data_IF_948353763935
#
_entry.id   IF_948353763935
#
_cell.length_a   1.000
_cell.length_b   1.000
_cell.length_c   1.000
_cell.angle_alpha   90.00
_cell.angle_beta   90.00
_cell.angle_gamma   90.00
#
_symmetry.space_group_name_H-M   'P 1'
#
loop_
_entity.id
_entity.type
_entity.pdbx_description
1 polymer ?
#
# COMPACT_ATOMS: atom_id res chain seq x y z
N UNK A 1 10.83 33.86 -69.64
CA UNK A 1 12.12 33.60 -69.78
C UNK A 1 12.98 32.46 -68.39
N UNK A 2 13.53 31.91 -68.72
CA UNK A 2 14.31 31.11 -68.69
C UNK A 2 13.89 29.84 -66.86
N UNK A 3 13.81 28.67 -66.80
CA UNK A 3 14.63 27.45 -66.94
C UNK A 3 15.59 27.66 -66.04
N UNK A 4 15.74 26.84 -65.11
CA UNK A 4 16.38 25.29 -64.83
C UNK A 4 16.57 25.12 -63.92
N UNK A 5 16.07 22.99 -64.54
CA UNK A 5 16.35 21.78 -64.02
C UNK A 5 17.12 21.33 -64.07
N UNK A 6 17.25 20.91 -62.45
CA UNK A 6 18.26 19.17 -62.75
C UNK A 6 17.26 18.43 -61.94
N UNK A 7 17.10 17.20 -62.65
CA UNK A 7 16.42 16.05 -62.99
C UNK A 7 17.67 14.85 -62.16
N UNK A 8 17.70 14.27 -61.04
CA UNK A 8 18.09 12.65 -61.47
C UNK A 8 17.53 11.50 -60.82
N UNK A 9 16.63 10.34 -61.02
CA UNK A 9 16.11 9.42 -60.19
C UNK A 9 16.00 8.80 -59.07
N UNK A 10 15.17 7.91 -58.99
CA UNK A 10 13.92 6.79 -58.24
C UNK A 10 15.38 5.97 -57.48
N UNK A 11 14.41 5.47 -56.08
CA UNK A 11 15.06 3.96 -55.85
C UNK A 11 14.36 3.22 -54.47
N UNK A 12 13.14 3.01 -54.95
CA UNK A 12 12.15 1.67 -54.12
C UNK A 12 11.79 1.67 -52.68
N UNK A 13 10.37 1.49 -53.01
CA UNK A 13 9.84 1.29 -52.28
C UNK A 13 9.97 0.31 -50.75
N UNK A 14 9.22 0.78 -49.82
CA UNK A 14 8.97 -0.19 -48.11
C UNK A 14 7.62 0.40 -47.90
N UNK A 15 6.70 -0.30 -48.24
CA UNK A 15 4.97 -0.23 -47.82
C UNK A 15 5.15 -0.51 -45.92
N UNK A 16 5.00 0.63 -45.07
CA UNK A 16 4.68 0.03 -43.98
C UNK A 16 3.22 0.37 -43.50
N UNK A 17 2.42 -0.49 -43.64
CA UNK A 17 1.16 -0.64 -43.35
C UNK A 17 0.65 0.08 -42.09
N UNK A 18 -0.21 1.15 -41.84
CA UNK A 18 -0.42 1.80 -41.05
C UNK A 18 -1.51 0.45 -40.12
N UNK A 19 -0.86 0.02 -38.85
CA UNK A 19 -2.02 -0.50 -38.08
C UNK A 19 -2.38 0.34 -36.60
N UNK A 20 -3.27 1.79 -36.86
CA UNK A 20 -3.78 2.37 -36.11
C UNK A 20 -4.89 0.80 -35.07
N UNK A 21 -4.22 0.05 -34.18
CA UNK A 21 -4.81 -0.07 -33.19
C UNK A 21 -5.59 0.90 -31.69
N UNK A 22 -6.73 1.15 -32.18
CA UNK A 22 -7.48 1.87 -31.71
C UNK A 22 -7.76 1.73 -30.39
N UNK A 23 -6.92 2.73 -28.90
CA UNK A 23 -7.35 3.08 -27.72
C UNK A 23 -8.79 2.85 -27.32
N UNK A 24 -8.96 1.95 -26.75
CA UNK A 24 -10.26 1.74 -26.15
C UNK A 24 -10.23 1.35 -24.43
N UNK A 25 -9.47 2.77 -23.93
CA UNK A 25 -10.12 2.53 -22.34
C UNK A 25 -11.30 3.13 -22.17
N UNK A 26 -12.21 2.43 -21.94
CA UNK A 26 -13.84 2.38 -21.96
C UNK A 26 -13.54 2.98 -19.99
N UNK A 27 -13.66 4.33 -20.15
CA UNK A 27 -13.80 4.92 -18.36
C UNK A 27 -15.10 4.04 -18.05
N UNK A 28 -15.31 3.57 -16.56
CA UNK A 28 -16.51 3.91 -16.07
C UNK A 28 -15.38 3.73 -14.85
N UNK A 29 -16.29 4.71 -13.59
CA UNK A 29 -16.31 5.24 -12.44
C UNK A 29 -16.21 3.67 -11.14
N UNK A 30 -15.02 4.39 -10.71
CA UNK A 30 -14.25 3.91 -9.52
C UNK A 30 -15.38 3.46 -8.69
N UNK A 31 -15.56 2.14 -8.21
CA UNK A 31 -16.83 2.22 -6.91
C UNK A 31 -15.38 2.98 -5.72
N UNK A 32 -15.83 4.50 -5.37
CA UNK A 32 -15.03 4.86 -4.02
C UNK A 32 -14.38 3.70 -3.35
N UNK A 33 -12.90 3.55 -3.40
CA UNK A 33 -12.17 2.96 -2.34
C UNK A 33 -12.35 3.03 -0.84
N UNK A 34 -13.57 2.18 -0.33
CA UNK A 34 -14.08 2.40 1.36
C UNK A 34 -12.97 1.43 1.96
N UNK A 35 -12.24 1.05 1.71
CA UNK A 35 -10.85 0.15 2.14
C UNK A 35 -10.13 0.73 3.59
N UNK A 36 -10.16 2.31 3.91
CA UNK A 36 -9.21 2.87 4.90
C UNK A 36 -10.73 2.57 6.05
N UNK A 37 -11.25 1.41 6.48
CA UNK A 37 -11.70 1.20 8.03
C UNK A 37 -10.60 1.21 9.26
N UNK A 38 -10.17 2.05 10.07
CA UNK A 38 -9.02 1.79 10.50
C UNK A 38 -9.37 0.33 11.49
N UNK A 39 -8.67 -0.72 11.56
CA UNK A 39 -8.44 -1.82 12.29
C UNK A 39 -8.78 -2.06 13.88
N UNK A 40 -10.05 -1.35 14.13
CA UNK A 40 -10.48 -2.02 15.53
C UNK A 40 -9.73 -3.12 15.69
N UNK A 41 -8.45 -2.96 16.51
CA UNK A 41 -7.99 -3.95 17.51
C UNK A 41 -8.61 -4.42 18.76
N UNK A 42 -10.12 -5.04 18.31
CA UNK A 42 -9.92 -5.79 19.78
C UNK A 42 -9.56 -6.88 20.12
N UNK A 43 -8.35 -6.58 21.17
CA UNK A 43 -7.30 -7.49 21.89
C UNK A 43 -8.52 -7.72 23.35
N UNK A 44 -8.47 -9.15 23.62
CA UNK A 44 -9.36 -9.43 24.70
C UNK A 44 -8.51 -9.51 26.10
N UNK A 45 -8.97 -8.08 26.70
CA UNK A 45 -7.94 -7.65 27.88
C UNK A 45 -8.94 -8.57 28.99
N UNK A 46 -8.19 -9.51 29.36
CA UNK A 46 -8.46 -10.55 30.48
C UNK A 46 -8.18 -9.44 31.69
N UNK A 47 -9.30 -9.52 32.19
CA UNK A 47 -10.08 -8.43 33.74
C UNK A 47 -8.89 -9.33 34.42
N UNK A 48 -7.99 -8.65 35.40
CA UNK A 48 -7.28 -8.79 36.96
C UNK A 48 -8.23 -7.51 37.61
N UNK A 49 -9.10 -8.13 38.83
CA UNK A 49 -9.50 -7.17 39.63
C UNK A 49 -8.24 -7.19 40.47
N UNK A 50 -7.47 -5.66 40.57
CA UNK A 50 -6.29 -5.96 41.85
C UNK A 50 -6.24 -4.37 42.22
N UNK A 51 -7.26 -4.15 43.08
CA UNK A 51 -6.87 -2.64 44.07
C UNK A 51 -5.68 -2.94 44.30
N UNK A 52 -4.82 -1.66 44.04
CA UNK A 52 -3.50 -1.38 44.46
C UNK A 52 -3.12 -0.12 44.55
N UNK A 53 -2.81 0.33 45.68
CA UNK A 53 -2.22 1.64 46.54
C UNK A 53 -1.62 2.39 45.56
N UNK A 54 -1.44 3.26 44.36
CA UNK A 54 -0.36 4.47 43.84
C UNK A 54 0.36 5.06 44.93
N UNK A 55 1.29 4.21 44.79
CA UNK A 55 2.84 5.36 45.26
C UNK A 55 4.09 4.62 44.35
N UNK A 56 4.04 4.87 43.22
CA UNK A 56 5.25 4.69 41.87
C UNK A 56 5.45 5.56 41.36
N UNK A 57 6.48 6.57 42.20
CA UNK A 57 6.92 7.26 41.51
C UNK A 57 8.32 6.48 40.27
N UNK A 58 7.84 5.99 39.70
CA UNK A 58 8.46 5.94 38.41
C UNK A 58 8.59 7.51 37.68
N UNK A 59 9.64 7.72 37.46
CA UNK A 59 10.05 8.77 36.27
C UNK A 59 9.95 8.43 34.91
N UNK A 60 8.22 8.28 34.59
CA UNK A 60 7.95 8.07 33.04
C UNK A 60 8.37 9.13 32.39
N UNK A 61 9.20 9.07 31.16
CA UNK A 61 9.76 10.33 30.66
C UNK A 61 8.20 11.02 30.05
N UNK A 62 8.50 12.26 30.43
CA UNK A 62 7.61 12.90 30.56
C UNK A 62 6.78 13.53 29.83
N UNK A 63 6.72 12.67 28.82
CA UNK A 63 5.31 13.05 27.76
C UNK A 63 4.42 11.70 27.79
N UNK A 64 4.67 10.43 28.61
CA UNK A 64 3.96 9.08 28.73
C UNK A 64 3.28 9.26 29.97
N UNK A 65 3.36 10.53 30.93
CA UNK A 65 2.74 11.12 32.35
C UNK A 65 1.27 11.06 31.43
N UNK A 66 0.61 10.08 32.57
CA UNK A 66 -1.08 10.55 32.36
C UNK A 66 -1.93 11.87 32.37
N UNK A 67 -3.01 12.09 31.36
CA UNK A 67 -3.49 13.13 31.34
C UNK A 67 -4.93 13.56 31.44
N UNK A 68 -5.58 14.71 32.13
CA UNK A 68 -6.40 14.47 32.28
C UNK A 68 -7.43 16.12 32.00
N UNK A 69 -8.80 15.70 31.01
CA UNK A 69 -9.47 16.57 30.52
C UNK A 69 -10.11 16.86 32.18
N UNK A 70 -10.24 18.17 32.52
CA UNK A 70 -10.85 18.97 33.51
C UNK A 70 -11.23 20.73 33.56
N UNK A 71 -12.72 20.43 33.57
CA UNK A 71 -13.18 21.54 33.73
C UNK A 71 -12.71 22.86 34.37
N UNK A 72 -12.76 24.09 33.41
CA UNK A 72 -11.61 24.99 34.00
C UNK A 72 -12.32 25.53 35.55
N UNK A 73 -13.59 25.63 35.85
CA UNK A 73 -14.30 25.65 36.99
C UNK A 73 -14.07 24.56 38.30
N UNK A 74 -13.76 23.16 37.92
CA UNK A 74 -13.00 22.08 38.80
C UNK A 74 -11.72 22.71 39.06
N UNK A 75 -10.89 23.19 37.84
CA UNK A 75 -9.65 23.51 38.19
C UNK A 75 -9.38 24.66 38.80
N UNK A 76 -10.33 25.82 38.77
CA UNK A 76 -10.36 27.07 39.65
C UNK A 76 -10.36 26.26 41.37
N UNK A 77 -10.90 25.56 41.45
CA UNK A 77 -11.58 25.55 43.05
C UNK A 77 -10.02 25.49 43.60
N UNK A 78 -9.26 24.32 43.19
CA UNK A 78 -7.68 24.22 43.43
C UNK A 78 -7.21 25.60 44.03
N UNK A 79 -7.25 27.11 43.86
CA UNK A 79 -6.96 28.79 43.45
C UNK A 79 -7.90 28.99 44.44
N UNK A 80 -8.48 28.82 45.63
CA UNK A 80 -9.11 29.61 46.87
C UNK A 80 -8.61 29.95 47.48
N UNK A 81 -7.77 29.36 48.06
CA UNK A 81 -6.95 28.72 49.08
C UNK A 81 -5.19 29.40 48.67
N UNK A 82 -4.29 29.84 49.46
CA UNK A 82 -3.03 30.01 49.18
C UNK A 82 -2.19 28.35 50.03
N UNK A 83 -1.50 27.58 48.99
CA UNK A 83 -0.87 26.25 49.25
C UNK A 83 0.09 26.40 50.47
N UNK A 84 0.98 27.66 50.85
CA UNK A 84 1.25 27.86 51.79
C UNK A 84 1.27 28.11 53.03
N UNK A 85 0.00 29.29 52.93
CA UNK A 85 -0.60 29.74 54.50
C UNK A 85 -2.01 29.61 54.83
N UNK A 86 -2.67 29.24 53.77
CA UNK A 86 -3.83 28.80 53.87
C UNK A 86 -5.28 29.75 53.93
N UNK A 87 -4.44 31.47 53.59
CA UNK A 87 -5.46 32.28 53.62
C UNK A 87 -5.81 32.53 52.02
N UNK A 88 -6.74 33.29 52.04
CA UNK A 88 -7.79 33.60 50.87
C UNK A 88 -6.80 33.85 49.68
N UNK A 89 -7.24 33.83 48.20
CA UNK A 89 -6.06 34.20 47.27
C UNK A 89 -6.93 35.75 46.83
N UNK A 90 -6.68 36.53 46.76
CA UNK A 90 -7.24 38.14 46.59
C UNK A 90 -7.17 38.10 44.83
N UNK A 91 -6.15 37.89 44.16
CA UNK A 91 -5.71 38.35 42.64
C UNK A 91 -5.68 37.58 41.69
N UNK A 92 -6.00 36.55 40.75
CA UNK A 92 -5.84 36.05 40.18
C UNK A 92 -5.83 36.11 38.70
N UNK A 93 -5.28 35.85 37.76
CA UNK A 93 -4.63 36.03 36.29
C UNK A 93 -4.50 34.48 35.90
N UNK A 94 -5.17 34.71 34.50
CA UNK A 94 -4.63 32.96 34.05
C UNK A 94 -4.62 33.69 31.92
N UNK A 95 -3.66 32.29 32.19
CA UNK A 95 -3.00 33.48 30.55
C UNK A 95 -2.85 31.79 29.91
N UNK A 96 -3.65 31.74 28.91
CA UNK A 96 -3.62 30.57 27.65
C UNK A 96 -2.51 30.64 26.86
N UNK A 97 -1.23 29.93 26.44
CA UNK A 97 -0.48 29.75 25.24
C UNK A 97 -1.05 28.78 24.35
N UNK A 98 -2.36 28.45 24.12
CA UNK A 98 -2.84 27.44 23.20
C UNK A 98 -2.99 26.47 24.13
N UNK A 99 -2.77 24.80 23.91
CA UNK A 99 -2.99 24.22 25.30
C UNK A 99 -2.40 24.05 26.31
N UNK A 100 -1.52 24.95 26.93
CA UNK A 100 -0.78 25.01 27.92
C UNK A 100 -1.88 26.16 28.72
N UNK A 101 -1.95 26.46 30.20
CA UNK A 101 -2.50 27.35 31.00
C UNK A 101 -1.89 27.59 32.02
N UNK A 102 -1.92 28.74 32.18
CA UNK A 102 -0.82 29.37 33.07
C UNK A 102 -1.73 30.09 34.12
N UNK A 103 -1.84 30.33 35.25
CA UNK A 103 -2.12 30.75 36.46
C UNK A 103 -1.22 31.34 37.27
N UNK A 104 -1.34 32.67 37.21
CA UNK A 104 -1.00 33.75 38.27
C UNK A 104 -1.43 34.03 39.53
N UNK A 105 -1.37 33.94 40.41
CA UNK A 105 -2.15 34.18 42.26
C UNK A 105 -1.39 34.89 43.00
N UNK A 106 -1.96 35.90 43.57
CA UNK A 106 -1.36 36.48 44.84
C UNK A 106 -2.62 36.33 46.01
N UNK A 107 -2.24 36.06 47.36
CA UNK A 107 -3.19 36.05 48.36
C UNK A 107 -2.74 36.74 49.27
N UNK A 108 -3.75 37.34 50.10
CA UNK A 108 -3.93 38.25 50.86
C UNK A 108 -2.91 38.76 52.19
N UNK A 109 -1.39 37.41 52.20
CA UNK A 109 -0.40 37.78 52.90
C UNK A 109 0.73 37.73 51.74
N UNK A 110 0.26 37.81 50.69
CA UNK A 110 1.57 38.70 49.82
C UNK A 110 2.22 37.71 48.95
N UNK A 111 1.94 36.85 49.45
CA UNK A 111 2.67 34.95 48.92
C UNK A 111 1.74 35.11 46.91
N UNK A 112 2.94 35.03 46.62
CA UNK A 112 2.71 35.18 44.61
C UNK A 112 3.46 33.83 44.05
N UNK A 113 2.56 33.10 43.31
CA UNK A 113 2.95 31.55 42.45
C UNK A 113 2.38 32.05 41.21
N UNK A 114 3.21 31.17 40.09
CA UNK A 114 3.32 30.60 38.91
C UNK A 114 2.61 29.14 39.27
N UNK A 115 1.74 28.33 38.66
CA UNK A 115 1.06 27.37 37.84
C UNK A 115 0.77 27.70 36.55
N UNK A 116 1.58 26.42 36.28
CA UNK A 116 1.42 26.11 34.81
C UNK A 116 0.78 24.42 34.20
N UNK A 117 -0.39 23.85 33.87
CA UNK A 117 -1.01 22.74 33.48
C UNK A 117 0.29 21.89 32.87
N UNK A 118 1.16 22.43 31.79
CA UNK A 118 2.03 22.02 31.85
C UNK A 118 3.58 22.51 31.71
N UNK A 119 4.68 21.73 31.58
CA UNK A 119 6.15 22.68 32.12
C UNK A 119 6.43 23.01 30.71
N UNK A 120 7.05 24.18 30.22
CA UNK A 120 7.61 24.56 29.70
C UNK A 120 8.41 24.00 28.95
N UNK A 121 8.90 23.27 27.52
CA UNK A 121 9.98 22.65 26.32
C UNK A 121 10.11 24.08 26.17
N UNK A 122 11.60 24.30 25.47
CA UNK A 122 11.99 25.20 24.37
C UNK A 122 11.04 26.43 24.42
N UNK A 123 10.61 27.10 25.15
CA UNK A 123 9.42 27.91 25.58
C UNK A 123 8.15 28.09 24.95
N UNK A 124 8.06 26.14 24.89
CA UNK A 124 6.60 26.22 24.40
C UNK A 124 5.97 25.38 25.80
N UNK A 125 4.96 25.19 25.50
CA UNK A 125 3.57 24.22 26.54
C UNK A 125 4.38 23.06 26.07
N UNK A 126 4.51 22.26 26.52
CA UNK A 126 5.13 20.78 26.54
C UNK A 126 4.21 20.24 25.56
N UNK A 127 2.72 20.37 26.63
CA UNK A 127 1.50 19.72 25.65
C UNK A 127 1.16 20.51 23.99
N UNK A 128 1.60 21.76 23.94
CA UNK A 128 1.53 21.91 22.43
C UNK A 128 1.75 20.91 21.10
N UNK A 129 3.58 20.80 22.03
CA UNK A 129 4.31 19.74 21.25
C UNK A 129 3.50 18.32 20.76
N UNK A 130 3.32 17.55 21.91
CA UNK A 130 2.72 16.28 22.19
C UNK A 130 1.24 16.35 21.01
N UNK A 131 0.45 17.59 21.51
CA UNK A 131 -0.60 17.67 20.68
C UNK A 131 -0.74 17.58 19.64
N UNK A 132 0.43 18.20 18.54
CA UNK A 132 0.43 18.33 17.38
C UNK A 132 1.17 17.11 17.24
N UNK A 133 2.14 16.41 17.86
CA UNK A 133 2.99 15.55 17.26
C UNK A 133 1.76 14.53 17.11
N UNK A 134 0.78 14.11 18.08
CA UNK A 134 -0.35 12.74 18.38
C UNK A 134 -0.82 12.89 17.25
N UNK A 135 -1.93 14.16 17.03
CA UNK A 135 -2.05 14.61 15.85
C UNK A 135 -1.81 13.51 14.30
N UNK A 136 -0.02 14.53 14.30
CA UNK A 136 0.55 13.79 12.96
C UNK A 136 0.38 12.17 12.71
N UNK A 137 0.87 11.26 14.27
CA UNK A 137 1.42 10.66 14.00
C UNK A 137 0.75 9.50 13.85
N UNK A 138 -0.55 9.90 14.04
CA UNK A 138 -2.17 8.57 13.93
C UNK A 138 -2.08 9.33 12.59
N UNK A 139 -2.05 9.60 11.64
CA UNK A 139 -2.43 10.24 10.00
C UNK A 139 -3.31 11.19 10.59
N UNK A 140 -4.19 11.29 11.27
CA UNK A 140 -5.23 12.63 11.44
C UNK A 140 -5.12 14.09 11.08
N UNK A 141 -5.86 14.78 10.69
CA UNK A 141 -5.99 16.06 9.83
C UNK A 141 -6.09 17.02 11.29
N UNK A 142 -5.49 18.54 10.73
CA UNK A 142 -5.88 19.13 11.70
C UNK A 142 -7.10 19.22 11.86
N UNK A 143 -8.06 19.56 10.89
CA UNK A 143 -9.24 20.11 10.99
C UNK A 143 -10.38 18.96 11.83
N UNK A 144 -9.91 17.70 11.70
CA UNK A 144 -10.25 16.62 12.23
C UNK A 144 -10.52 16.77 13.82
N UNK A 145 -9.26 16.74 14.25
CA UNK A 145 -9.08 17.19 15.91
C UNK A 145 -9.71 18.63 15.97
N UNK A 146 -9.35 19.56 15.80
CA UNK A 146 -9.73 21.10 15.59
C UNK A 146 -11.07 21.14 16.16
N UNK A 147 -12.11 20.43 15.08
CA UNK A 147 -13.62 20.41 15.32
C UNK A 147 -13.68 19.34 16.29
N UNK A 148 -13.44 18.21 16.87
CA UNK A 148 -13.26 17.80 18.09
C UNK A 148 -12.69 18.48 19.16
N UNK A 149 -12.24 19.29 19.28
CA UNK A 149 -11.78 19.83 20.82
C UNK A 149 -12.14 21.05 20.79
N UNK A 150 -12.69 21.52 19.49
CA UNK A 150 -13.57 22.75 19.74
C UNK A 150 -15.66 22.52 20.18
N UNK A 151 -15.52 21.17 20.04
CA UNK A 151 -17.46 20.47 20.65
C UNK A 151 -17.01 20.52 21.99
N UNK A 152 -15.88 20.01 22.15
CA UNK A 152 -15.57 20.18 23.88
C UNK A 152 -14.96 21.74 24.46
N UNK A 153 -14.54 22.62 24.04
CA UNK A 153 -14.43 23.86 24.44
C UNK A 153 -12.69 23.99 24.68
N UNK A 154 -12.14 22.60 24.15
CA UNK A 154 -10.62 22.62 24.55
C UNK A 154 -9.58 23.37 23.79
N UNK A 155 -8.81 24.20 24.25
CA UNK A 155 -7.82 24.85 23.91
C UNK A 155 -6.57 24.40 23.54
N UNK A 156 -6.17 24.25 21.99
CA UNK A 156 -5.09 23.68 20.99
C UNK A 156 -4.03 24.64 20.73
N UNK A 157 -2.89 24.19 19.51
CA UNK A 157 -2.32 24.89 18.68
C UNK A 157 -3.29 25.56 17.58
N UNK A 158 -3.54 26.87 17.25
CA UNK A 158 -4.06 27.31 15.44
C UNK A 158 -3.59 26.29 14.36
N UNK A 159 -4.39 26.48 13.45
CA UNK A 159 -3.41 25.94 12.49
C UNK A 159 -1.97 26.43 12.15
N UNK A 160 -1.85 27.52 11.97
CA UNK A 160 0.09 28.11 11.75
C UNK A 160 0.57 27.61 12.47
N UNK A 161 0.25 27.89 14.06
CA UNK A 161 1.14 27.02 14.90
C UNK A 161 1.29 25.43 14.44
N UNK A 162 0.20 25.16 14.44
CA UNK A 162 0.20 23.62 14.06
C UNK A 162 1.39 22.97 12.93
N UNK A 163 1.59 23.60 11.88
CA UNK A 163 2.26 23.89 10.74
C UNK A 163 3.48 23.95 10.98
N UNK A 164 3.88 24.91 11.55
CA UNK A 164 5.26 25.17 11.85
C UNK A 164 5.55 24.80 12.91
N UNK A 165 5.02 24.06 14.21
CA UNK A 165 5.32 23.11 14.96
C UNK A 165 6.01 21.79 13.95
N UNK A 166 4.68 21.84 13.13
CA UNK A 166 5.17 20.20 12.34
C UNK A 166 6.78 20.31 11.54
N UNK A 167 6.82 21.51 11.19
CA UNK A 167 7.97 21.79 9.94
C UNK A 167 9.20 21.57 10.84
N UNK A 168 9.43 22.48 11.77
CA UNK A 168 10.63 22.49 12.83
C UNK A 168 10.88 21.50 13.63
N UNK A 169 9.40 20.55 14.43
CA UNK A 169 10.01 19.44 15.24
C UNK A 169 9.66 18.24 14.73
N UNK A 170 8.70 17.90 14.41
CA UNK A 170 8.28 16.31 14.05
C UNK A 170 8.50 16.14 13.12
N UNK A 171 8.54 16.85 11.04
CA UNK A 171 8.90 16.30 10.07
C UNK A 171 10.81 15.97 10.55
N UNK A 172 11.42 16.83 10.85
CA UNK A 172 13.03 16.42 10.87
C UNK A 172 12.82 15.05 11.81
N UNK A 173 12.47 14.71 13.40
CA UNK A 173 12.39 13.72 14.17
C UNK A 173 11.57 12.36 13.41
N UNK A 174 10.69 12.56 12.07
CA UNK A 174 10.04 11.10 11.56
C UNK A 174 11.28 11.41 10.19
N UNK A 175 11.82 12.24 9.67
CA UNK A 175 13.03 11.74 8.59
C UNK A 175 13.97 11.10 9.02
N UNK A 176 14.64 11.27 10.27
CA UNK A 176 15.34 11.24 11.06
C UNK A 176 15.56 9.71 11.47
N UNK A 177 14.62 9.33 12.30
CA UNK A 177 13.83 8.08 12.09
C UNK A 177 13.71 7.17 11.21
N UNK A 178 13.00 7.85 10.31
CA UNK A 178 13.72 6.86 8.80
C UNK A 178 14.30 6.43 8.36
N UNK A 179 15.26 7.57 8.32
CA UNK A 179 16.86 7.41 7.64
C UNK A 179 18.11 6.35 8.14
N UNK A 180 17.48 6.69 9.74
CA UNK A 180 18.15 5.72 11.10
C UNK A 180 17.72 4.10 10.55
N UNK A 181 16.39 3.77 10.45
CA UNK A 181 15.71 3.05 9.73
C UNK A 181 16.24 2.49 8.87
N UNK A 182 15.91 3.02 7.66
CA UNK A 182 16.17 2.65 6.22
C UNK A 182 17.71 2.56 6.50
N UNK A 183 19.03 2.88 6.49
CA UNK A 183 20.17 2.25 6.92
C UNK A 183 20.34 1.23 7.32
N UNK A 184 20.00 0.58 8.62
CA UNK A 184 19.88 -0.29 8.99
C UNK A 184 19.43 -1.68 8.26
N UNK A 185 18.20 -0.96 6.96
CA UNK A 185 17.80 -1.83 6.07
C UNK A 185 18.84 -2.26 5.04
N UNK A 186 19.64 -1.20 4.66
CA UNK A 186 20.50 -1.22 3.87
C UNK A 186 21.93 -1.61 3.66
N UNK A 187 22.18 -1.77 4.78
CA UNK A 187 23.52 -2.12 5.25
C UNK A 187 23.28 -3.78 5.65
N UNK A 188 22.07 -4.14 6.12
CA UNK A 188 21.80 -5.90 6.00
C UNK A 188 21.50 -6.13 4.70
N UNK A 189 20.70 -5.62 3.81
CA UNK A 189 20.91 -6.00 2.23
C UNK A 189 22.10 -5.95 1.66
N UNK A 190 22.55 -5.07 1.56
CA UNK A 190 24.42 -4.83 1.17
C UNK A 190 25.01 -6.52 1.70
N UNK A 191 25.07 -6.38 3.07
CA UNK A 191 25.46 -7.53 3.21
C UNK A 191 24.87 -9.26 2.91
N UNK A 192 23.60 -9.19 3.02
CA UNK A 192 23.02 -10.62 2.28
C UNK A 192 23.99 -10.80 0.39
N UNK A 193 23.70 -9.71 0.08
CA UNK A 193 24.30 -9.29 -1.50
C UNK A 193 25.89 -9.69 -1.20
N UNK A 194 26.54 -9.24 -0.48
CA UNK A 194 28.05 -10.07 -0.50
C UNK A 194 28.46 -10.73 -0.34
N UNK A 195 27.65 -11.88 0.59
CA UNK A 195 27.18 -13.09 0.66
C UNK A 195 27.03 -13.41 -0.44
N UNK A 196 27.07 -12.92 -1.57
CA UNK A 196 26.32 -13.82 -2.26
C UNK A 196 24.14 -13.97 -2.49
N UNK A 197 23.99 -13.50 -1.70
CA UNK A 197 22.32 -13.92 -1.34
C UNK A 197 21.69 -12.85 -2.79
N UNK A 198 21.14 -13.22 -3.19
CA UNK A 198 19.90 -12.17 -4.05
C UNK A 198 19.03 -11.73 -3.50
N UNK A 199 18.18 -10.70 -3.52
CA UNK A 199 17.56 -9.84 -2.92
C UNK A 199 16.40 -9.88 -3.49
N UNK A 200 14.90 -10.17 -3.25
CA UNK A 200 13.78 -10.58 -3.90
C UNK A 200 12.51 -9.42 -3.75
N UNK A 201 12.52 -8.19 -4.20
CA UNK A 201 11.98 -6.89 -3.94
C UNK A 201 10.62 -7.42 -4.51
N UNK A 202 9.41 -6.69 -3.98
CA UNK A 202 8.39 -5.82 -4.35
C UNK A 202 8.12 -4.98 -4.31
N UNK A 203 7.01 -4.11 -5.68
CA UNK A 203 6.87 -2.94 -5.65
C UNK A 203 5.41 -2.49 -6.30
N UNK A 204 5.33 -1.69 -5.39
CA UNK A 204 3.85 -0.38 -5.82
C UNK A 204 3.75 0.47 -5.79
N UNK A 205 3.18 1.66 -7.65
CA UNK A 205 2.90 2.89 -7.17
C UNK A 205 1.30 3.12 -6.83
N UNK A 206 1.55 4.68 -6.15
CA UNK A 206 0.79 5.05 -5.44
C UNK A 206 0.39 6.57 -5.75
N UNK A 207 -0.54 6.64 -5.73
CA UNK A 207 -1.10 8.39 -6.90
C UNK A 207 -1.35 9.11 -6.05
N UNK A 208 -1.55 10.63 -5.58
CA UNK A 208 -1.75 11.48 -4.49
C UNK A 208 -3.34 11.57 -5.15
N UNK A 209 -4.17 11.71 -6.49
CA UNK A 209 -5.17 11.34 -6.87
C UNK A 209 -5.65 10.11 -7.65
N UNK A 210 -6.93 9.73 -7.99
CA UNK A 210 -7.07 8.76 -9.20
C UNK A 210 -7.01 9.42 -10.41
N UNK A 211 -6.41 8.53 -11.61
CA UNK A 211 -6.36 8.86 -13.06
C UNK A 211 -5.21 9.80 -13.41
N UNK A 212 -5.32 10.40 -14.67
CA UNK A 212 -4.58 11.15 -15.48
C UNK A 212 -3.84 12.49 -15.17
N UNK A 213 -4.61 13.12 -13.53
CA UNK A 213 -4.54 14.51 -13.17
C UNK A 213 -3.70 14.29 -11.79
N UNK A 214 -2.86 13.30 -11.44
CA UNK A 214 -1.95 12.88 -10.47
C UNK A 214 -0.98 14.07 -10.53
N UNK A 215 -0.36 14.67 -9.33
CA UNK A 215 0.72 15.64 -8.98
C UNK A 215 1.48 14.56 -8.38
N UNK A 216 1.52 13.82 -7.70
CA UNK A 216 2.28 13.20 -7.16
C UNK A 216 2.12 11.72 -7.19
N UNK A 217 2.96 11.26 -7.33
CA UNK A 217 3.46 9.55 -7.26
C UNK A 217 4.47 9.27 -6.45
N UNK A 218 4.23 7.81 -5.52
CA UNK A 218 5.56 7.59 -4.68
C UNK A 218 5.39 5.78 -5.26
N UNK A 219 6.34 5.73 -5.55
CA UNK A 219 7.54 4.06 -5.92
C UNK A 219 7.49 3.26 -4.77
N UNK A 220 6.71 2.36 -3.82
CA UNK A 220 7.50 2.16 -3.11
C UNK A 220 8.43 0.71 -3.34
N UNK A 221 9.36 0.13 -2.67
CA UNK A 221 9.66 -1.47 -2.67
C UNK A 221 9.85 -1.90 -1.21
N UNK A 222 9.60 -3.15 -1.22
CA UNK A 222 9.61 -3.46 -0.34
C UNK A 222 10.28 -4.72 0.15
N UNK A 223 11.31 -5.08 0.95
CA UNK A 223 11.87 -6.64 0.81
C UNK A 223 11.23 -8.18 0.88
N UNK A 224 10.93 -8.58 0.24
CA UNK A 224 10.45 -9.53 0.33
C UNK A 224 10.31 -10.78 1.40
N UNK A 225 11.40 -10.89 1.82
CA UNK A 225 11.70 -11.81 2.89
C UNK A 225 11.04 -10.74 4.47
N UNK A 226 11.54 -9.80 4.62
CA UNK A 226 11.55 -9.19 5.65
C UNK A 226 10.09 -8.59 5.90
N UNK A 227 9.46 -8.38 4.93
CA UNK A 227 8.08 -7.32 4.90
C UNK A 227 8.33 -6.12 4.76
N UNK A 228 9.71 -5.38 5.02
CA UNK A 228 9.86 -4.00 5.23
C UNK A 228 10.01 -3.27 3.95
N UNK A 229 9.15 -2.30 4.27
CA UNK A 229 9.54 -1.19 2.46
C UNK A 229 11.35 -0.74 3.07
N UNK A 230 12.00 -0.77 1.85
CA UNK A 230 13.39 -0.35 1.98
C UNK A 230 13.96 0.93 1.01
N UNK A 231 12.53 1.13 0.07
CA UNK A 231 13.14 2.24 -0.38
C UNK A 231 11.73 2.56 -1.07
N UNK A 232 11.43 4.15 -1.11
CA UNK A 232 10.68 5.16 -2.21
C UNK A 232 11.35 5.93 -2.80
N UNK A 233 10.33 6.32 -4.05
CA UNK A 233 10.88 7.49 -4.79
C UNK A 233 9.57 8.46 -5.13
N UNK A 234 9.48 9.27 -4.58
CA UNK A 234 8.22 10.50 -4.51
C UNK A 234 8.65 11.68 -5.78
N UNK A 235 7.73 10.76 -6.94
CA UNK A 235 7.63 12.17 -8.37
C UNK A 235 6.98 12.81 -8.35
N UNK A 236 7.23 13.79 -8.86
CA UNK A 236 6.01 15.00 -8.95
C UNK A 236 5.64 15.14 -10.65
N UNK A 237 4.56 15.44 -10.68
CA UNK A 237 4.20 15.33 -12.44
C UNK A 237 4.98 16.21 -13.98
N UNK A 238 5.77 17.23 -12.66
CA UNK A 238 6.61 18.10 -13.60
C UNK A 238 7.81 17.92 -14.13
N UNK A 239 8.45 16.82 -13.55
CA UNK A 239 9.74 15.84 -13.39
C UNK A 239 8.89 14.77 -14.77
N UNK A 240 7.90 14.70 -14.55
CA UNK A 240 7.97 13.44 -15.61
C UNK A 240 7.14 14.18 -17.04
N UNK A 241 6.62 12.76 -17.83
CA UNK A 241 6.16 13.67 -19.05
C UNK A 241 4.69 13.47 -18.54
N UNK A 242 4.32 12.58 -18.00
CA UNK A 242 2.74 12.65 -17.67
C UNK A 242 2.53 11.96 -16.28
N UNK A 243 1.44 11.69 -15.72
CA UNK A 243 1.28 11.40 -14.80
C UNK A 243 0.95 9.78 -14.66
N UNK A 244 1.11 8.91 -15.75
CA UNK A 244 1.43 7.61 -16.13
C UNK A 244 2.50 7.16 -16.08
N UNK A 245 3.61 8.03 -17.13
CA UNK A 245 5.13 8.38 -16.51
C UNK A 245 5.60 8.16 -15.13
N UNK A 246 5.15 8.93 -14.07
CA UNK A 246 5.61 8.68 -12.83
C UNK A 246 5.88 7.63 -12.24
N UNK A 247 5.19 6.61 -12.68
CA UNK A 247 4.91 4.80 -11.99
C UNK A 247 6.84 4.83 -12.39
N UNK A 248 6.88 4.54 -13.95
CA UNK A 248 7.89 4.03 -14.99
C UNK A 248 8.99 4.81 -14.08
N UNK A 249 8.96 6.01 -13.92
CA UNK A 249 10.46 6.82 -13.32
C UNK A 249 10.68 7.08 -12.04
N UNK A 250 9.31 6.60 -11.34
CA UNK A 250 9.79 6.19 -9.90
C UNK A 250 10.61 4.92 -9.21
N UNK A 251 9.82 4.18 -10.60
CA UNK A 251 10.48 2.44 -10.43
C UNK A 251 11.87 2.47 -10.90
N UNK A 252 12.07 3.16 -11.93
CA UNK A 252 13.64 3.19 -12.41
C UNK A 252 14.62 3.65 -11.61
N UNK A 253 14.07 5.01 -11.01
CA UNK A 253 15.15 5.84 -10.03
C UNK A 253 15.05 5.22 -9.08
N UNK A 254 14.03 4.43 -8.11
CA UNK A 254 14.63 3.93 -7.10
C UNK A 254 15.06 2.74 -7.48
N UNK A 255 14.85 1.49 -8.69
CA UNK A 255 15.89 0.55 -8.66
C UNK A 255 17.07 0.75 -8.85
N UNK A 256 17.45 1.74 -9.97
CA UNK A 256 18.45 2.22 -9.96
C UNK A 256 19.72 2.69 -8.52
N UNK A 257 19.04 3.22 -7.74
CA UNK A 257 19.27 3.67 -6.42
C UNK A 257 19.56 1.93 -5.79
N UNK A 258 18.97 1.68 -5.35
CA UNK A 258 19.33 0.01 -5.01
C UNK A 258 20.12 -0.57 -5.56
N UNK A 259 20.70 -0.60 -6.75
CA UNK A 259 21.88 -1.24 -7.00
C UNK A 259 23.21 -0.48 -6.64
N UNK A 260 23.31 0.78 -6.72
CA UNK A 260 23.89 1.93 -7.03
C UNK A 260 24.54 1.55 -5.90
N UNK A 261 23.79 1.13 -4.71
CA UNK A 261 23.82 0.66 -3.33
C UNK A 261 24.77 -0.06 -3.18
N UNK A 262 24.99 -1.52 -3.60
CA UNK A 262 25.27 -2.70 -3.62
C UNK A 262 24.60 -3.72 -3.34
N UNK A 263 23.32 -3.43 -3.50
CA UNK A 263 22.00 -4.49 -3.55
C UNK A 263 22.37 -5.38 -4.45
N UNK A 264 22.49 -6.37 -4.64
CA UNK A 264 21.74 -7.72 -5.34
C UNK A 264 21.03 -8.28 -5.90
N UNK A 265 19.86 -7.48 -6.84
CA UNK A 265 18.84 -7.89 -7.01
C UNK A 265 18.61 -9.07 -7.51
N UNK A 266 17.63 -10.10 -7.40
CA UNK A 266 17.26 -11.46 -8.13
C UNK A 266 16.13 -11.50 -8.70
N UNK A 267 15.11 -10.93 -7.71
CA UNK A 267 13.92 -10.90 -8.41
C UNK A 267 12.84 -9.65 -7.88
N UNK A 268 12.32 -8.94 -9.20
CA UNK A 268 11.27 -8.37 -8.95
C UNK A 268 9.94 -8.19 -9.10
N UNK A 269 9.06 -7.91 -8.27
CA UNK A 269 7.77 -8.76 -8.53
C UNK A 269 6.88 -7.48 -8.41
N UNK A 270 6.04 -7.09 -9.50
CA UNK A 270 5.42 -5.84 -9.79
C UNK A 270 3.88 -6.59 -10.33
N UNK A 271 3.31 -5.12 -10.56
CA UNK A 271 1.68 -5.22 -11.33
C UNK A 271 1.86 -5.39 -12.81
N UNK A 272 1.22 -5.61 -13.19
CA UNK A 272 1.19 -6.00 -14.89
C UNK A 272 1.04 -4.41 -15.71
N UNK A 273 2.11 -3.60 -15.23
CA UNK A 273 2.44 -2.24 -16.04
C UNK A 273 3.12 -2.72 -16.87
N UNK A 274 2.54 -2.10 -18.60
CA UNK A 274 3.77 -2.04 -19.62
C UNK A 274 5.21 -1.52 -19.71
N UNK A 275 5.12 -0.59 -19.35
CA UNK A 275 6.25 0.10 -19.07
C UNK A 275 7.21 -0.06 -17.93
N UNK A 276 6.89 -1.14 -16.79
CA UNK A 276 7.62 -1.17 -15.74
C UNK A 276 8.22 -2.68 -17.21
N UNK A 277 7.67 -3.47 -17.18
CA UNK A 277 7.71 -4.89 -17.94
C UNK A 277 8.65 -4.59 -19.02
N UNK A 278 8.91 -3.39 -19.87
CA UNK A 278 9.73 -3.15 -20.79
C UNK A 278 10.90 -2.63 -19.99
N UNK A 279 10.81 -2.21 -19.01
CA UNK A 279 12.41 -1.61 -18.16
C UNK A 279 12.86 -2.66 -17.84
N UNK A 280 12.41 -3.54 -17.06
CA UNK A 280 12.68 -4.72 -16.85
C UNK A 280 13.76 -5.49 -17.76
N UNK A 281 12.44 -6.04 -18.48
CA UNK A 281 13.15 -6.44 -19.97
C UNK A 281 14.15 -5.99 -20.74
N UNK A 282 14.48 -4.44 -20.92
CA UNK A 282 15.10 -3.73 -21.65
C UNK A 282 16.88 -3.53 -20.67
N UNK A 283 16.50 -2.87 -19.31
CA UNK A 283 17.50 -2.72 -18.70
C UNK A 283 18.19 -3.26 -17.67
N UNK A 284 17.43 -4.72 -16.97
CA UNK A 284 17.57 -5.49 -16.45
C UNK A 284 17.66 -6.35 -16.38
N UNK A 285 17.94 -7.44 -16.90
CA UNK A 285 18.04 -8.45 -18.14
C UNK A 285 18.64 -9.88 -17.05
N UNK A 286 19.40 -9.59 -16.06
CA UNK A 286 19.76 -10.41 -15.12
C UNK A 286 19.14 -10.40 -13.82
N UNK A 287 17.69 -9.75 -13.86
CA UNK A 287 16.46 -9.54 -13.05
C UNK A 287 15.38 -10.87 -13.44
N UNK A 288 14.92 -11.63 -12.76
CA UNK A 288 14.00 -11.76 -12.36
C UNK A 288 12.42 -11.39 -12.49
N UNK A 289 11.52 -10.89 -13.37
CA UNK A 289 10.35 -10.38 -13.20
C UNK A 289 9.49 -10.97 -13.03
N UNK A 290 8.53 -11.02 -12.16
CA UNK A 290 7.50 -11.87 -11.29
C UNK A 290 6.29 -10.55 -11.14
N UNK A 291 5.36 -11.34 -11.71
CA UNK A 291 3.61 -10.40 -11.84
C UNK A 291 2.90 -11.18 -10.76
N UNK A 292 2.45 -10.16 -9.70
CA UNK A 292 1.58 -10.80 -8.71
C UNK A 292 0.39 -11.39 -9.45
N UNK A 293 -0.31 -12.78 -8.75
CA UNK A 293 -1.15 -13.43 -9.03
C UNK A 293 -2.26 -12.84 -8.81
N UNK A 294 -2.72 -11.81 -7.83
CA UNK A 294 -3.74 -11.41 -7.89
C UNK A 294 -4.16 -10.33 -8.52
N UNK A 295 -3.75 -9.23 -9.47
CA UNK A 295 -3.59 -8.97 -10.45
C UNK A 295 -4.15 -9.54 -12.00
N UNK A 296 -3.35 -10.53 -12.00
CA UNK A 296 -3.84 -11.62 -13.01
C UNK A 296 -5.15 -12.29 -12.75
N UNK A 297 -5.67 -12.71 -11.70
CA UNK A 297 -6.67 -13.22 -11.73
C UNK A 297 -7.87 -12.57 -11.47
N UNK A 298 -7.85 -10.85 -10.82
CA UNK A 298 -8.28 -10.19 -11.27
C UNK A 298 -9.32 -9.79 -12.45
N UNK A 299 -8.25 -10.01 -13.36
CA UNK A 299 -8.90 -9.42 -14.61
C UNK A 299 -9.77 -10.52 -14.74
N UNK A 300 -8.86 -12.02 -14.79
CA UNK A 300 -9.28 -13.22 -15.55
C UNK A 300 -10.74 -13.78 -14.76
N UNK A 301 -10.98 -13.29 -13.80
CA UNK A 301 -12.23 -13.31 -12.79
C UNK A 301 -13.62 -12.01 -13.63
N UNK A 302 -13.33 -11.14 -13.95
CA UNK A 302 -14.06 -9.77 -14.43
C UNK A 302 -14.08 -10.67 -15.98
N UNK A 303 -13.33 -10.95 -16.53
CA UNK A 303 -13.62 -11.44 -18.00
C UNK A 303 -14.35 -13.07 -18.21
N UNK A 304 -14.25 -13.63 -16.96
CA UNK A 304 -15.60 -15.20 -16.52
C UNK A 304 -17.17 -14.58 -16.72
N UNK A 305 -16.67 -13.24 -15.39
CA UNK A 305 -18.62 -12.62 -15.33
C UNK A 305 -18.47 -11.66 -16.26
N UNK A 306 -17.87 -11.26 -17.26
CA UNK A 306 -18.43 -11.25 -18.67
C UNK A 306 -19.01 -12.00 -19.23
N UNK A 307 -18.33 -13.21 -19.61
CA UNK A 307 -18.84 -13.79 -20.44
C UNK A 307 -20.13 -14.89 -20.04
N UNK A 308 -19.81 -14.87 -19.02
CA UNK A 308 -21.12 -15.93 -18.25
C UNK A 308 -22.47 -15.11 -17.51
N UNK A 309 -22.62 -13.69 -18.03
CA UNK A 309 -23.58 -13.29 -18.15
C UNK A 309 -24.43 -13.65 -19.07
N UNK A 310 -23.86 -13.69 -20.35
CA UNK A 310 -24.49 -14.50 -21.46
C UNK A 310 -25.50 -15.32 -21.50
N UNK A 311 -26.69 -15.50 -21.89
CA UNK A 311 -28.14 -16.55 -21.53
C UNK A 311 -27.46 -17.88 -21.76
N UNK A 312 -26.62 -18.31 -23.20
CA UNK A 312 -26.05 -19.50 -23.22
C UNK A 312 -24.76 -19.80 -22.48
N UNK A 313 -24.07 -18.95 -21.63
CA UNK A 313 -23.12 -19.27 -20.61
C UNK A 313 -23.24 -18.97 -19.45
N UNK A 314 -24.29 -19.50 -18.98
CA UNK A 314 -24.73 -18.91 -17.75
C UNK A 314 -24.24 -19.83 -17.09
N UNK A 315 -23.92 -21.19 -16.94
CA UNK A 315 -23.46 -22.26 -16.08
C UNK A 315 -22.07 -21.48 -16.00
N UNK A 316 -21.53 -21.00 -16.44
CA UNK A 316 -20.04 -20.39 -15.88
C UNK A 316 -19.87 -19.81 -14.90
N UNK A 317 -21.20 -19.26 -14.46
CA UNK A 317 -20.93 -18.82 -13.39
C UNK A 317 -20.79 -19.32 -11.89
N UNK A 318 -21.00 -21.25 -11.62
CA UNK A 318 -20.84 -21.89 -10.94
C UNK A 318 -19.19 -22.53 -11.00
N UNK A 319 -18.80 -21.90 -12.04
CA UNK A 319 -17.36 -22.40 -12.57
C UNK A 319 -15.67 -21.11 -12.03
N UNK A 320 -16.59 -20.22 -11.99
CA UNK A 320 -15.90 -18.65 -11.44
C UNK A 320 -14.57 -18.55 -10.46
N UNK A 321 -15.42 -19.62 -9.13
CA UNK A 321 -14.35 -19.46 -8.31
C UNK A 321 -13.57 -20.97 -8.49
N UNK A 322 -13.70 -21.71 -8.75
CA UNK A 322 -12.92 -23.22 -9.33
C UNK A 322 -11.94 -22.84 -10.42
N UNK A 323 -12.58 -21.79 -11.10
CA UNK A 323 -11.40 -21.32 -11.91
C UNK A 323 -10.06 -20.06 -11.65
N UNK A 324 -10.68 -19.23 -10.65
CA UNK A 324 -9.88 -18.53 -9.69
C UNK A 324 -9.05 -19.51 -8.91
N UNK A 325 -9.38 -20.58 -8.00
CA UNK A 325 -8.33 -21.30 -7.28
C UNK A 325 -7.48 -21.91 -8.21
N UNK A 326 -8.12 -22.36 -9.39
CA UNK A 326 -6.82 -23.18 -10.21
C UNK A 326 -5.92 -22.32 -10.65
N UNK A 327 -6.07 -21.09 -10.59
CA UNK A 327 -5.06 -20.49 -11.26
C UNK A 327 -4.31 -19.78 -10.09
N UNK A 328 -4.39 -19.63 -9.31
CA UNK A 328 -3.46 -19.87 -7.93
C UNK A 328 -3.12 -20.66 -7.27
N UNK A 329 -3.40 -22.32 -7.97
CA UNK A 329 -3.16 -23.45 -7.22
C UNK A 329 -1.79 -23.69 -8.93
N UNK A 330 -2.26 -23.30 -9.85
CA UNK A 330 -1.13 -23.72 -11.05
C UNK A 330 0.00 -22.43 -10.64
N UNK A 331 -0.32 -21.37 -10.22
CA UNK A 331 1.27 -20.52 -9.85
C UNK A 331 1.69 -21.27 -8.62
N UNK A 332 1.13 -21.27 -7.42
CA UNK A 332 1.91 -21.73 -6.18
C UNK A 332 2.35 -23.40 -6.06
N UNK A 333 1.81 -23.99 -7.03
CA UNK A 333 2.51 -25.68 -7.19
C UNK A 333 3.67 -25.51 -8.13
N UNK A 334 3.62 -24.62 -9.38
CA UNK A 334 4.45 -24.40 -10.51
C UNK A 334 6.34 -24.46 -9.53
N UNK A 335 6.21 -24.03 -8.64
CA UNK A 335 7.70 -23.88 -7.92
C UNK A 335 8.73 -23.55 -8.53
N UNK A 336 8.36 -22.17 -9.52
CA UNK A 336 9.15 -21.24 -11.07
C UNK A 336 9.29 -21.66 -12.36
N UNK A 337 8.61 -23.22 -11.82
CA UNK A 337 8.65 -23.94 -13.88
C UNK A 337 7.47 -23.23 -14.51
N UNK A 338 8.07 -21.76 -15.55
CA UNK A 338 6.97 -21.45 -16.15
C UNK A 338 6.04 -22.71 -17.54
N UNK A 339 6.36 -23.90 -17.89
CA UNK A 339 5.84 -24.51 -18.95
C UNK A 339 4.79 -25.53 -18.20
N UNK A 340 5.04 -25.84 -16.97
CA UNK A 340 4.47 -26.57 -15.53
C UNK A 340 3.29 -25.51 -15.01
N UNK A 341 3.30 -24.03 -14.77
CA UNK A 341 2.63 -23.46 -14.64
C UNK A 341 1.48 -23.50 -15.50
N UNK A 342 1.96 -23.23 -17.11
CA UNK A 342 1.09 -22.89 -17.98
C UNK A 342 0.04 -24.46 -18.22
N UNK A 343 0.97 -25.60 -18.28
CA UNK A 343 0.32 -26.63 -18.13
C UNK A 343 -0.09 -26.82 -17.17
N UNK A 344 -0.49 -26.20 -15.92
CA UNK A 344 -1.65 -26.73 -15.26
C UNK A 344 -3.06 -25.33 -15.17
N UNK A 345 -2.58 -24.56 -15.69
CA UNK A 345 -3.61 -23.63 -16.53
C UNK A 345 -4.34 -23.87 -17.21
N UNK A 346 -3.69 -24.32 -18.21
CA UNK A 346 -4.80 -25.28 -19.26
C UNK A 346 -4.97 -26.32 -19.38
N UNK A 347 -4.72 -27.25 -17.81
CA UNK A 347 -5.59 -28.30 -17.59
C UNK A 347 -6.76 -28.10 -16.91
N UNK A 348 -7.24 -26.65 -16.77
CA UNK A 348 -8.57 -26.36 -16.19
C UNK A 348 -9.82 -26.51 -17.68
N UNK A 349 -9.76 -26.84 -18.97
CA UNK A 349 -10.20 -27.13 -20.10
C UNK A 349 -11.04 -28.39 -19.65
N UNK A 350 -9.85 -29.37 -19.48
CA UNK A 350 -10.49 -30.73 -19.20
C UNK A 350 -10.88 -31.28 -18.19
N UNK A 351 -10.67 -29.99 -16.70
CA UNK A 351 -11.18 -30.33 -15.72
C UNK A 351 -12.89 -30.37 -15.41
N UNK A 352 -12.81 -28.62 -16.66
CA UNK A 352 -14.50 -28.10 -17.02
C UNK A 352 -15.40 -29.04 -17.14
N UNK A 353 -15.31 -30.20 -18.14
CA UNK A 353 -15.68 -31.35 -18.72
C UNK A 353 -15.50 -32.61 -18.21
N UNK A 354 -15.17 -33.24 -16.98
CA UNK A 354 -14.83 -34.22 -16.23
C UNK A 354 -13.91 -35.21 -16.89
N UNK A 355 -13.06 -34.37 -17.25
CA UNK A 355 -11.99 -35.16 -17.79
C UNK A 355 -10.32 -35.01 -16.95
N UNK A 356 -10.39 -36.03 -16.23
CA UNK A 356 -9.75 -36.25 -15.66
C UNK A 356 -7.98 -36.86 -15.79
N UNK A 357 -7.70 -37.73 -16.78
CA UNK A 357 -6.91 -38.10 -17.69
C UNK A 357 -7.16 -38.01 -18.97
N UNK A 358 -5.63 -37.00 -19.67
CA UNK A 358 -5.95 -36.88 -20.87
C UNK A 358 -4.08 -37.20 -21.52
N UNK A 359 -4.14 -37.15 -22.87
CA UNK A 359 -2.98 -37.31 -23.84
C UNK A 359 -2.74 -36.32 -24.06
N UNK A 360 -1.21 -35.59 -24.19
CA UNK A 360 -0.91 -34.79 -24.80
C UNK A 360 -0.18 -35.19 -26.45
N UNK A 361 0.42 -34.02 -27.30
CA UNK A 361 1.35 -34.44 -28.19
C UNK A 361 2.39 -34.71 -28.00
N UNK A 362 2.77 -35.67 -28.54
CA UNK A 362 4.11 -36.99 -27.71
C UNK A 362 3.63 -37.72 -27.07
N UNK A 363 2.58 -37.88 -26.67
CA UNK A 363 1.86 -39.08 -26.03
C UNK A 363 2.10 -39.17 -24.18
N UNK A 364 2.63 -37.92 -23.88
CA UNK A 364 2.66 -37.84 -22.70
C UNK A 364 1.41 -38.01 -21.88
N UNK A 365 1.01 -38.72 -21.13
CA UNK A 365 -0.19 -39.00 -19.78
C UNK A 365 0.06 -38.15 -18.89
N UNK A 366 -1.03 -37.41 -18.91
CA UNK A 366 -1.31 -36.62 -17.59
C UNK A 366 -2.55 -36.54 -16.89
N UNK A 367 -2.25 -36.75 -15.42
CA UNK A 367 -3.71 -36.47 -14.64
C UNK A 367 -3.97 -35.24 -13.61
N UNK A 368 -5.12 -35.22 -12.87
CA UNK A 368 -5.08 -34.37 -12.25
C UNK A 368 -4.70 -34.65 -11.16
N UNK A 369 -3.91 -33.79 -10.11
CA UNK A 369 -3.21 -33.94 -9.30
C UNK A 369 -4.12 -33.62 -7.65
N UNK A 370 -5.50 -33.37 -7.96
CA UNK A 370 -6.66 -34.08 -6.65
C UNK A 370 -7.01 -35.46 -6.69
N UNK A 371 -7.04 -35.86 -5.60
CA UNK A 371 -7.85 -36.85 -5.09
C UNK A 371 -9.01 -37.37 -5.98
N UNK A 372 -9.78 -38.63 -6.54
CA UNK A 372 -10.87 -39.07 -7.44
C UNK A 372 -12.22 -38.33 -6.37
N UNK A 373 -13.11 -37.47 -7.15
CA UNK A 373 -13.88 -37.04 -6.71
C UNK A 373 -14.82 -37.70 -6.38
N UNK A 374 -15.64 -38.23 -5.27
CA UNK A 374 -16.80 -39.34 -4.76
C UNK A 374 -17.94 -38.55 -5.87
N UNK A 375 -18.40 -39.47 -5.84
CA UNK A 375 -19.86 -40.29 -6.77
C UNK A 375 -20.76 -39.16 -6.48
N UNK A 376 -20.61 -38.78 -5.54
CA UNK A 376 -21.79 -37.19 -5.26
C UNK A 376 -20.92 -35.87 -5.26
N UNK A 377 -20.25 -36.01 -5.72
CA UNK A 377 -19.27 -34.84 -6.06
C UNK A 377 -19.31 -34.69 -7.40
N UNK A 378 -19.42 -35.56 -8.07
CA UNK A 378 -18.92 -36.12 -9.46
C UNK A 378 -20.78 -35.41 -10.34
N UNK A 379 -21.57 -36.11 -9.08
CA UNK A 379 -23.39 -35.37 -9.77
C UNK A 379 -23.73 -34.28 -9.40
N UNK A 380 -23.05 -33.58 -8.44
CA UNK A 380 -23.33 -32.05 -7.89
C UNK A 380 -22.46 -31.02 -9.17
N UNK A 381 -21.41 -31.37 -9.69
CA UNK A 381 -21.03 -30.63 -10.45
C UNK A 381 -21.71 -30.36 -11.52
N UNK A 382 -21.68 -29.08 -12.43
CA UNK A 382 -22.72 -29.11 -13.62
C UNK A 382 -21.14 -29.03 -14.83
N UNK A 383 -20.97 -30.11 -14.77
CA UNK A 383 -19.88 -30.35 -16.05
C UNK A 383 -20.16 -30.05 -17.30
N UNK A 384 -19.29 -29.07 -17.94
CA UNK A 384 -19.84 -28.33 -19.68
C UNK A 384 -19.55 -29.89 -20.37
N UNK A 385 -20.41 -29.84 -21.58
CA UNK A 385 -20.82 -30.06 -22.76
C UNK A 385 -19.38 -30.02 -23.48
N UNK A 386 -18.52 -30.66 -24.33
CA UNK A 386 -17.33 -30.50 -25.04
C UNK A 386 -17.98 -29.67 -25.92
N UNK A 387 -17.35 -28.83 -26.56
CA UNK A 387 -17.95 -27.97 -27.73
C UNK A 387 -19.22 -27.02 -27.61
N UNK A 388 -19.81 -26.54 -26.18
CA UNK A 388 -20.72 -25.87 -25.86
C UNK A 388 -20.41 -24.45 -26.06
N UNK A 389 -21.02 -24.03 -26.33
CA UNK A 389 -20.97 -21.98 -26.38
C UNK A 389 -20.78 -21.66 -24.98
N UNK A 390 -20.88 -22.32 -24.25
CA UNK A 390 -19.79 -22.06 -22.85
C UNK A 390 -18.64 -22.51 -22.71
N UNK A 391 -18.17 -23.59 -23.03
CA UNK A 391 -17.02 -24.28 -22.95
C UNK A 391 -16.01 -23.50 -24.21
N UNK A 392 -16.69 -23.05 -24.87
CA UNK A 392 -15.74 -22.19 -26.12
C UNK A 392 -15.71 -21.13 -25.57
N UNK A 393 -16.35 -20.12 -24.76
CA UNK A 393 -16.13 -19.10 -24.61
C UNK A 393 -14.57 -18.64 -23.35
N UNK A 394 -15.24 -20.34 -22.47
CA UNK A 394 -13.93 -20.86 -21.08
C UNK A 394 -13.15 -20.90 -22.18
N UNK A 395 -13.02 -21.46 -22.78
CA UNK A 395 -11.45 -21.98 -23.64
C UNK A 395 -11.20 -20.94 -24.21
N UNK A 396 -11.59 -19.77 -24.45
CA UNK A 396 -10.90 -18.67 -25.65
C UNK A 396 -10.17 -18.10 -24.08
N UNK A 397 -11.02 -18.44 -22.62
CA UNK A 397 -10.07 -17.11 -22.12
C UNK A 397 -8.57 -18.06 -21.53
N UNK A 398 -9.16 -19.56 -21.00
CA UNK A 398 -7.84 -20.11 -20.75
C UNK A 398 -6.76 -20.05 -21.95
N UNK A 399 -7.23 -19.97 -23.29
CA UNK A 399 -5.86 -19.85 -24.19
C UNK A 399 -5.94 -18.52 -24.70
N UNK A 400 -6.10 -17.67 -23.49
CA UNK A 400 -5.64 -16.10 -24.43
C UNK A 400 -4.18 -16.41 -24.21
N UNK A 401 -3.31 -16.02 -25.51
CA UNK A 401 -2.06 -15.87 -25.57
C UNK A 401 -1.47 -14.54 -24.86
N UNK A 402 -1.64 -13.43 -24.53
CA UNK A 402 -1.63 -12.38 -23.01
C UNK A 402 -1.41 -13.37 -21.70
N UNK A 403 -2.57 -13.58 -21.89
CA UNK A 403 -2.58 -14.60 -20.06
C UNK A 403 -1.83 -15.47 -20.25
N UNK A 404 -1.50 -16.22 -20.87
CA UNK A 404 -0.53 -17.82 -21.31
C UNK A 404 0.86 -17.15 -21.29
N UNK A 405 1.42 -15.76 -21.84
CA UNK A 405 2.41 -15.40 -21.32
C UNK A 405 2.78 -14.53 -19.77
N UNK A 406 1.68 -14.09 -19.15
CA UNK A 406 1.54 -14.00 -18.22
C UNK A 406 1.87 -14.52 -16.96
N UNK A 407 1.47 -15.82 -17.26
CA UNK A 407 1.18 -17.02 -16.47
C UNK A 407 3.29 -17.77 -16.24
N UNK A 408 3.88 -17.30 -17.20
CA UNK A 408 5.56 -17.61 -17.11
C UNK A 408 6.18 -16.75 -16.22
N UNK A 409 5.12 -15.49 -16.03
CA UNK A 409 6.00 -14.50 -14.79
C UNK A 409 5.43 -14.40 -13.80
N UNK A 410 4.57 -15.98 -13.07
CA UNK A 410 3.94 -16.02 -11.96
C UNK A 410 4.18 -17.08 -10.71
N UNK A 411 5.34 -18.14 -11.35
CA UNK A 411 5.71 -19.23 -11.33
C UNK A 411 6.15 -18.99 -9.51
N UNK A 412 6.85 -18.35 -9.11
CA UNK A 412 7.21 -18.10 -7.61
C UNK A 412 6.60 -17.59 -6.99
N UNK A 413 5.13 -17.58 -6.87
CA UNK A 413 3.88 -16.79 -6.39
C UNK A 413 4.17 -15.98 -5.73
N UNK A 414 4.72 -14.56 -6.18
CA UNK A 414 4.92 -13.50 -5.65
C UNK A 414 3.99 -12.25 -5.13
N UNK A 415 3.46 -11.59 -4.33
CA UNK A 415 2.75 -10.33 -4.30
C UNK A 415 3.24 -9.25 -3.71
N UNK A 416 2.81 -8.42 -4.23
CA UNK A 416 2.79 -6.53 -4.37
C UNK A 416 2.22 -6.08 -3.32
N UNK A 417 1.28 -6.66 -2.75
CA UNK A 417 1.12 -6.39 -1.11
C UNK A 417 1.22 -7.39 -0.03
N UNK A 418 0.78 -7.11 1.36
CA UNK A 418 0.63 -7.82 2.68
C UNK A 418 -0.55 -8.49 2.09
N UNK A 419 -0.95 -10.42 2.26
CA UNK A 419 -2.29 -10.53 2.04
C UNK A 419 -2.76 -10.47 3.47
#
# INVERSE_FOLDING_TARGET
MSHEQEDIEEGSEASVHDLSVSFGEMEMEDPADVSFQPLSDTTPSSQGSGSGSASDQGTTNGWAGRKWIVDESNLLELFKTCHTCGTAIEEKRMVTRASQLKIYWTCLRGHSREWASCPDQTNMGRDNLLTCAATLFIGATYTDIKDWVDLMNIPIPGKTQYYNIQSKYLIPVINNAYKDQQQKIMERLTQLSASGQKIELCGDARCDSPGVSSKYSTYSFQDDTSQETVHYELVQVTEASSSVAMEAMGFQRGLDHLISKGVDVGVMSTDRSPSIRKILKDSYTNIRHEFDPWHVNKSVKKKLVKVSNKAENRVLQTWIRSSSNHLYWSCSSSRGDEEECVQRWTSLQYHVCGVHRWEKDGGLEYQCLHPSLTEEEQIRKKWLKNDSPAFRALKGIIMDKTLLCDLRQMTLFKHTGMP
#
